data_IF_209004425772
#
_entry.id   IF_209004425772
#
_cell.length_a   1.000
_cell.length_b   1.000
_cell.length_c   1.000
_cell.angle_alpha   90.00
_cell.angle_beta   90.00
_cell.angle_gamma   90.00
#
_symmetry.space_group_name_H-M   'P 1'
#
loop_
_entity.id
_entity.type
_entity.pdbx_description
1 polymer ?
#
# COMPACT_ATOMS: atom_id res chain seq x y z
N UNK A 1 -25.98 -12.52 40.08
CA UNK A 1 -25.75 -11.56 39.61
C UNK A 1 -24.01 -10.93 39.65
N UNK A 2 -22.84 -11.35 39.52
CA UNK A 2 -21.98 -10.81 39.74
C UNK A 2 -20.89 -11.23 38.48
N UNK A 3 -20.57 -9.71 37.55
CA UNK A 3 -19.39 -9.86 37.18
C UNK A 3 -18.88 -8.63 37.08
N UNK A 4 -18.12 -8.05 37.93
CA UNK A 4 -16.92 -7.45 37.27
C UNK A 4 -16.07 -7.43 36.45
N UNK A 5 -16.10 -5.85 35.97
CA UNK A 5 -14.78 -5.68 35.01
C UNK A 5 -13.49 -6.71 34.65
N UNK A 6 -13.13 -6.62 33.49
CA UNK A 6 -11.67 -6.51 33.35
C UNK A 6 -11.70 -5.33 31.68
N UNK A 7 -11.13 -4.46 31.99
CA UNK A 7 -10.12 -3.44 31.14
C UNK A 7 -9.75 -4.18 29.46
N UNK A 8 -10.44 -3.40 28.99
CA UNK A 8 -10.24 -3.26 27.34
C UNK A 8 -10.18 -1.92 26.63
N UNK A 9 -9.78 -1.27 27.58
CA UNK A 9 -9.51 0.64 27.16
C UNK A 9 -8.44 0.95 26.56
N UNK A 10 -7.21 0.49 27.06
CA UNK A 10 -5.93 1.27 26.99
C UNK A 10 -4.89 0.61 25.76
N UNK A 11 -5.09 0.13 24.55
CA UNK A 11 -4.67 -0.29 24.11
C UNK A 11 -4.53 0.49 22.64
N UNK A 12 -4.89 1.09 22.28
CA UNK A 12 -6.11 1.80 21.11
C UNK A 12 -5.03 3.26 21.02
N UNK A 13 -4.07 4.04 21.27
CA UNK A 13 -3.79 5.27 21.26
C UNK A 13 -2.14 5.44 20.70
N UNK A 14 -1.88 4.20 20.94
CA UNK A 14 -0.04 3.81 20.36
C UNK A 14 -0.29 3.61 19.08
N UNK A 15 -1.18 2.55 18.72
CA UNK A 15 -1.46 2.08 17.38
C UNK A 15 -1.97 2.93 16.48
N UNK A 16 -2.61 3.81 16.55
CA UNK A 16 -3.08 4.63 15.72
C UNK A 16 -2.01 5.53 14.62
N UNK A 17 -0.98 5.93 15.54
CA UNK A 17 0.37 7.12 14.87
C UNK A 17 0.66 6.19 13.48
N UNK A 18 1.16 4.46 14.42
CA UNK A 18 1.81 3.77 13.22
C UNK A 18 1.17 3.00 12.09
N UNK A 19 -0.64 2.91 12.70
CA UNK A 19 -1.10 3.15 11.52
C UNK A 19 -1.51 4.08 10.51
N UNK A 20 -1.50 5.36 10.80
CA UNK A 20 -1.53 6.06 10.44
C UNK A 20 -0.58 6.69 9.67
N UNK A 21 1.00 6.59 10.07
CA UNK A 21 2.09 6.63 9.45
C UNK A 21 2.11 5.39 8.14
N UNK A 22 1.71 4.00 8.21
CA UNK A 22 1.96 3.28 7.15
C UNK A 22 0.96 3.43 6.03
N UNK A 23 -0.14 4.41 6.57
CA UNK A 23 -1.30 5.02 5.30
C UNK A 23 -0.74 5.44 4.63
N UNK A 24 -0.27 6.91 5.45
CA UNK A 24 0.65 7.73 4.34
C UNK A 24 1.51 7.18 4.05
N UNK A 25 2.49 6.34 4.44
CA UNK A 25 3.66 6.16 3.39
C UNK A 25 3.05 5.31 2.16
N UNK A 26 2.13 4.05 2.03
CA UNK A 26 1.61 3.78 1.26
C UNK A 26 0.93 4.23 -0.18
N UNK A 27 0.43 5.66 0.47
CA UNK A 27 0.01 6.61 -0.39
C UNK A 27 1.07 7.33 -0.87
N UNK A 28 2.08 7.62 -0.62
CA UNK A 28 3.08 8.62 -0.78
C UNK A 28 3.73 7.47 -1.57
N UNK A 29 4.71 6.85 -1.43
CA UNK A 29 5.08 5.96 -2.17
C UNK A 29 3.81 5.49 -3.60
N UNK A 30 2.89 5.15 -3.76
CA UNK A 30 1.95 5.22 -4.47
C UNK A 30 1.87 6.18 -5.49
N UNK A 31 1.97 7.09 -4.74
CA UNK A 31 1.81 8.48 -5.75
C UNK A 31 2.89 8.74 -6.49
N UNK A 32 4.03 8.98 -5.74
CA UNK A 32 5.05 9.11 -6.50
C UNK A 32 6.19 8.22 -7.46
N UNK A 33 6.08 7.12 -7.06
CA UNK A 33 6.41 6.26 -7.89
C UNK A 33 5.20 5.91 -9.49
N UNK A 34 4.01 6.32 -9.62
CA UNK A 34 2.98 7.28 -10.24
C UNK A 34 3.75 7.84 -11.33
N UNK A 35 3.73 8.83 -10.48
CA UNK A 35 3.95 10.12 -11.29
C UNK A 35 5.82 10.54 -11.87
N UNK A 36 5.98 9.92 -11.06
CA UNK A 36 7.24 9.01 -11.83
C UNK A 36 7.59 8.63 -13.25
N UNK A 37 6.51 7.70 -13.47
CA UNK A 37 6.22 6.75 -14.60
C UNK A 37 5.72 7.43 -15.58
N UNK A 38 4.64 8.46 -14.98
CA UNK A 38 4.08 9.20 -15.85
C UNK A 38 5.28 10.41 -16.61
N UNK A 39 5.75 10.85 -16.02
CA UNK A 39 6.93 12.06 -16.31
C UNK A 39 8.04 11.09 -17.26
N UNK A 40 7.69 10.03 -17.07
CA UNK A 40 9.00 9.32 -18.24
C UNK A 40 7.66 9.19 -19.51
N UNK A 41 6.64 9.01 -19.56
CA UNK A 41 6.10 8.67 -20.70
C UNK A 41 6.19 10.19 -21.43
N UNK A 42 5.99 11.61 -20.90
CA UNK A 42 5.89 12.72 -21.30
C UNK A 42 7.42 12.62 -22.00
N UNK A 43 8.41 11.87 -22.08
CA UNK A 43 9.39 11.98 -22.89
C UNK A 43 9.52 12.01 -24.61
N UNK A 44 8.14 11.48 -25.09
CA UNK A 44 7.92 10.82 -26.34
C UNK A 44 9.45 10.02 -27.17
N UNK A 45 10.07 9.40 -26.29
CA UNK A 45 11.04 8.42 -27.14
C UNK A 45 10.47 7.39 -27.53
N UNK A 46 8.89 6.97 -27.21
CA UNK A 46 8.12 5.43 -27.96
C UNK A 46 8.26 4.56 -26.58
N UNK A 47 6.90 4.02 -27.20
CA UNK A 47 5.96 3.54 -26.03
C UNK A 47 6.92 2.28 -25.03
N UNK A 48 7.14 1.59 -25.94
CA UNK A 48 8.37 0.30 -25.61
C UNK A 48 9.59 0.98 -24.47
N UNK A 49 10.28 1.90 -24.80
CA UNK A 49 11.60 2.37 -24.41
C UNK A 49 10.99 2.90 -22.91
N UNK A 50 10.04 4.17 -23.15
CA UNK A 50 9.30 4.68 -21.86
C UNK A 50 8.59 4.04 -20.72
N UNK A 51 8.09 2.65 -21.46
CA UNK A 51 7.64 1.67 -20.35
C UNK A 51 8.83 0.94 -20.18
N UNK A 52 10.32 0.51 -20.55
CA UNK A 52 11.18 -0.11 -19.78
C UNK A 52 11.86 1.35 -18.70
N UNK A 53 12.16 2.54 -19.22
CA UNK A 53 12.51 3.13 -18.40
C UNK A 53 12.00 3.77 -17.08
N UNK A 54 10.83 4.27 -17.45
CA UNK A 54 9.71 4.38 -16.51
C UNK A 54 9.40 3.23 -15.40
N UNK A 55 9.26 2.06 -15.85
CA UNK A 55 9.27 0.98 -14.75
C UNK A 55 10.58 0.93 -13.74
N UNK A 56 11.90 0.88 -14.63
CA UNK A 56 12.98 1.54 -13.76
C UNK A 56 13.41 2.51 -13.03
N UNK A 57 12.53 3.36 -13.15
CA UNK A 57 12.61 4.75 -12.89
C UNK A 57 11.49 4.58 -11.30
N UNK A 58 10.56 4.24 -11.50
CA UNK A 58 9.42 3.61 -10.58
C UNK A 58 10.22 2.74 -9.59
N UNK A 59 10.37 1.69 -9.96
CA UNK A 59 11.37 0.93 -9.01
C UNK A 59 12.29 0.87 -8.15
N UNK A 60 12.72 1.80 -9.17
CA UNK A 60 13.53 2.23 -7.88
C UNK A 60 13.70 4.01 -7.10
N UNK A 61 12.62 4.60 -7.34
CA UNK A 61 11.58 5.55 -6.51
C UNK A 61 11.05 4.61 -5.32
N UNK A 62 10.54 3.57 -5.81
CA UNK A 62 10.05 2.53 -4.89
C UNK A 62 10.43 2.18 -3.87
N UNK A 63 11.97 2.01 -3.97
CA UNK A 63 12.84 1.10 -3.25
C UNK A 63 13.57 1.96 -2.51
N UNK A 64 14.27 3.24 -3.00
CA UNK A 64 14.30 3.99 -1.99
C UNK A 64 13.23 4.81 -1.14
N UNK A 65 11.90 4.84 -1.26
CA UNK A 65 11.38 5.17 -0.32
C UNK A 65 10.83 3.97 0.49
N UNK A 66 10.94 2.54 -0.28
CA UNK A 66 10.81 1.41 1.13
C UNK A 66 12.45 1.35 1.75
N UNK A 67 13.39 1.86 1.50
CA UNK A 67 15.02 1.94 2.04
C UNK A 67 14.94 2.41 3.48
N UNK A 68 14.20 4.17 2.84
CA UNK A 68 13.82 5.25 3.86
C UNK A 68 13.12 5.17 4.78
N UNK A 69 11.97 4.30 4.88
CA UNK A 69 10.91 4.36 5.66
C UNK A 69 11.25 2.51 6.10
N UNK A 70 11.91 2.17 5.84
CA UNK A 70 12.62 0.62 6.41
C UNK A 70 12.89 0.71 8.29
N UNK A 71 13.64 2.11 8.64
CA UNK A 71 13.64 2.29 9.82
C UNK A 71 12.69 2.86 10.65
N UNK A 72 11.87 3.66 10.16
CA UNK A 72 10.95 4.24 10.48
C UNK A 72 9.87 3.43 10.63
N UNK A 73 9.17 2.10 9.94
CA UNK A 73 8.01 1.64 10.05
C UNK A 73 8.48 0.57 11.00
N UNK A 74 9.56 -0.26 11.26
CA UNK A 74 9.91 -0.93 12.21
C UNK A 74 9.37 -2.50 11.14
N UNK A 75 8.43 -2.73 10.86
CA UNK A 75 7.73 -3.80 9.89
C UNK A 75 7.79 -4.16 8.67
N UNK A 76 8.53 -5.50 8.59
CA UNK A 76 9.19 -6.57 7.53
C UNK A 76 7.10 -6.56 6.74
N UNK A 77 5.97 -6.55 7.72
CA UNK A 77 4.91 -6.18 7.10
C UNK A 77 4.57 -5.39 6.28
N UNK A 78 4.94 -4.03 6.57
CA UNK A 78 4.31 -2.96 5.58
C UNK A 78 5.20 -3.38 4.52
N UNK A 79 6.38 -3.79 3.98
CA UNK A 79 7.53 -3.57 2.84
C UNK A 79 6.80 -4.59 1.49
N UNK A 80 5.92 -5.49 1.86
CA UNK A 80 5.46 -6.46 1.38
C UNK A 80 4.02 -5.83 0.47
N UNK A 81 3.09 -4.81 1.08
CA UNK A 81 1.98 -4.27 0.43
C UNK A 81 2.40 -2.55 -0.34
N UNK A 82 3.93 -2.03 0.19
CA UNK A 82 4.25 -1.04 -0.34
C UNK A 82 5.23 -1.39 -2.10
N UNK A 83 5.64 -2.81 -2.11
CA UNK A 83 6.58 -3.23 -3.11
C UNK A 83 5.30 -3.60 -4.57
N UNK A 84 4.39 -3.94 -3.58
CA UNK A 84 2.73 -4.92 -4.69
C UNK A 84 2.21 -3.21 -5.09
N UNK A 85 2.12 -2.01 -4.60
CA UNK A 85 1.66 -1.00 -4.92
C UNK A 85 2.26 -0.14 -5.81
N UNK A 86 3.69 -0.29 -5.23
CA UNK A 86 4.44 0.34 -6.67
C UNK A 86 5.05 -0.43 -7.67
N UNK A 87 4.22 -1.46 -7.82
CA UNK A 87 4.50 -2.53 -9.25
C UNK A 87 2.70 -2.03 -10.03
N UNK A 88 1.56 -2.24 -9.41
CA UNK A 88 0.34 -2.11 -9.25
C UNK A 88 -0.14 -0.86 -9.96
N UNK A 89 0.48 0.04 -9.29
CA UNK A 89 0.11 1.94 -10.06
C UNK A 89 0.76 2.44 -11.08
N UNK A 90 1.77 2.24 -11.66
CA UNK A 90 2.62 2.43 -12.44
C UNK A 90 2.30 1.74 -13.71
N UNK A 91 1.70 0.29 -13.68
CA UNK A 91 1.22 -0.41 -14.74
C UNK A 91 0.07 0.03 -14.92
N UNK A 92 -0.58 0.49 -14.14
CA UNK A 92 -2.25 1.12 -14.15
C UNK A 92 -2.01 2.49 -15.21
N UNK A 93 -1.17 3.40 -15.05
CA UNK A 93 -0.87 4.16 -16.13
C UNK A 93 -0.29 3.81 -17.83
N UNK A 94 0.83 2.97 -17.67
CA UNK A 94 1.20 2.23 -18.68
C UNK A 94 -0.39 1.75 -19.54
N UNK A 95 -1.38 1.12 -18.88
CA UNK A 95 -2.50 0.76 -19.86
C UNK A 95 -3.41 1.91 -19.83
N UNK A 96 -3.67 3.03 -19.19
CA UNK A 96 -3.90 4.36 -19.42
C UNK A 96 -3.16 4.67 -20.95
N UNK A 97 -1.83 4.77 -20.89
CA UNK A 97 -1.60 5.37 -22.16
C UNK A 97 -1.52 4.30 -23.31
N UNK A 98 -1.67 2.91 -23.27
CA UNK A 98 -1.95 2.36 -24.09
C UNK A 98 -3.16 2.48 -25.06
N UNK A 99 -4.28 2.62 -23.74
CA UNK A 99 -5.68 3.45 -24.38
C UNK A 99 -5.79 4.68 -24.95
N UNK A 100 -4.46 5.28 -25.05
CA UNK A 100 -4.68 6.70 -25.40
C UNK A 100 -5.07 7.53 -24.75
N UNK A 101 -5.51 7.33 -23.35
CA UNK A 101 -5.97 8.37 -22.34
C UNK A 101 -4.89 9.06 -21.75
N UNK A 102 -4.92 9.83 -21.80
CA UNK A 102 -3.47 11.26 -21.20
C UNK A 102 -4.05 11.54 -19.79
N UNK A 103 -3.63 10.40 -18.78
CA UNK A 103 -4.62 11.15 -17.02
C UNK A 103 -4.21 12.14 -16.86
N UNK A 104 -2.67 13.57 -17.54
CA UNK A 104 -2.46 14.03 -16.80
C UNK A 104 -1.62 13.63 -15.53
N UNK A 105 -0.78 15.42 -15.21
CA UNK A 105 0.15 14.85 -14.01
C UNK A 105 -1.00 14.75 -12.81
N UNK A 106 -2.45 15.41 -12.41
CA UNK A 106 -3.42 15.07 -11.65
C UNK A 106 -3.93 14.32 -11.31
N UNK A 107 -3.78 13.53 -12.66
CA UNK A 107 -5.19 11.95 -12.69
C UNK A 107 -3.62 11.36 -12.47
N UNK A 108 -2.46 11.07 -12.45
CA UNK A 108 -1.48 10.07 -12.69
C UNK A 108 -1.35 10.16 -10.68
N UNK A 109 -1.54 11.24 -10.18
CA UNK A 109 -1.64 11.36 -9.15
C UNK A 109 -2.57 10.89 -7.95
N UNK A 110 -4.10 11.19 -8.75
CA UNK A 110 -5.01 10.80 -8.13
C UNK A 110 -5.32 8.65 -8.49
N UNK A 111 -4.23 8.65 -9.27
CA UNK A 111 -4.73 6.97 -10.04
C UNK A 111 -3.62 6.37 -8.33
N UNK A 112 -2.66 7.46 -8.53
CA UNK A 112 -1.14 6.75 -7.24
C UNK A 112 -2.47 6.37 -6.31
N UNK A 113 -2.74 7.60 -5.78
CA UNK A 113 -3.36 7.69 -4.60
C UNK A 113 -4.50 6.98 -4.01
N UNK A 114 -5.20 6.23 -5.00
CA UNK A 114 -6.67 5.66 -4.95
C UNK A 114 -5.49 4.15 -5.16
N UNK A 115 -4.81 3.93 -5.73
CA UNK A 115 -4.22 1.84 -5.35
C UNK A 115 -3.33 2.22 -4.09
N UNK A 116 -2.74 3.32 -3.57
CA UNK A 116 -2.20 3.29 -2.34
C UNK A 116 -3.32 3.09 -1.09
N UNK A 117 -4.34 4.31 -0.99
CA UNK A 117 -5.55 4.01 0.09
C UNK A 117 -5.86 2.59 -0.18
N UNK A 118 -6.60 2.02 -1.58
CA UNK A 118 -6.83 1.27 -1.93
C UNK A 118 -5.98 0.09 -1.09
N UNK A 119 -4.31 -0.50 -0.99
CA UNK A 119 -3.91 -1.59 -0.67
C UNK A 119 -3.96 -0.94 0.98
N UNK A 120 -3.87 0.28 1.54
CA UNK A 120 -4.13 0.58 2.78
C UNK A 120 -5.51 -0.20 3.36
N UNK A 121 -6.73 -0.09 2.71
CA UNK A 121 -7.88 -0.53 3.38
C UNK A 121 -7.80 -2.38 3.11
N UNK A 122 -7.36 -2.96 1.88
CA UNK A 122 -6.66 -4.26 2.11
C UNK A 122 -6.27 -5.02 2.92
N UNK A 123 -5.12 -4.38 3.28
CA UNK A 123 -4.28 -4.50 4.19
C UNK A 123 -5.33 -4.87 6.17
N UNK A 124 -5.80 -3.70 6.01
CA UNK A 124 -6.57 -4.08 7.06
C UNK A 124 -7.83 -4.58 7.12
N UNK A 125 -7.96 -4.65 5.63
CA UNK A 125 -9.07 -5.78 6.04
C UNK A 125 -8.99 -7.14 5.76
N UNK A 126 -7.70 -7.18 5.76
CA UNK A 126 -7.45 -9.17 5.51
C UNK A 126 -6.63 -9.07 6.54
N UNK A 127 -6.25 -8.35 7.40
CA UNK A 127 -5.28 -8.09 9.13
C UNK A 127 -6.71 -8.12 10.22
N UNK A 128 -7.71 -8.36 9.66
CA UNK A 128 -9.29 -7.90 10.82
C UNK A 128 -9.39 -9.78 10.12
N UNK A 129 -9.98 -9.95 8.89
CA UNK A 129 -10.49 -11.48 8.94
C UNK A 129 -9.59 -12.58 8.87
N UNK A 130 -7.90 -12.55 9.17
CA UNK A 130 -6.95 -13.34 9.84
C UNK A 130 -7.43 -13.31 11.17
N UNK A 131 -7.13 -12.18 11.85
CA UNK A 131 -7.32 -11.98 13.61
C UNK A 131 -8.57 -12.48 14.06
N UNK A 132 -10.34 -12.63 13.55
CA UNK A 132 -11.17 -13.62 13.43
C UNK A 132 -10.92 -15.24 12.94
N UNK A 133 -10.27 -15.30 12.17
CA UNK A 133 -10.23 -16.91 11.65
C UNK A 133 -9.39 -17.18 13.20
N UNK A 134 -8.46 -16.77 13.69
CA UNK A 134 -7.61 -17.65 14.42
C UNK A 134 -8.09 -17.50 16.02
N UNK A 135 -8.92 -16.51 15.75
CA UNK A 135 -10.14 -16.85 17.18
C UNK A 135 -11.08 -17.87 17.27
N UNK A 136 -11.53 -17.78 16.16
CA UNK A 136 -12.77 -18.94 15.30
C UNK A 136 -11.78 -20.38 16.15
N UNK A 137 -10.79 -20.48 15.36
CA UNK A 137 -10.44 -22.36 15.56
C UNK A 137 -9.68 -22.21 16.77
N UNK A 138 -9.32 -21.27 17.52
CA UNK A 138 -8.57 -21.37 18.79
C UNK A 138 -10.04 -22.13 20.12
N UNK A 139 -10.95 -21.16 19.38
CA UNK A 139 -12.35 -21.73 20.36
C UNK A 139 -12.68 -23.01 19.78
N UNK A 140 -12.63 -23.83 18.97
CA UNK A 140 -13.07 -24.91 18.39
C UNK A 140 -11.98 -26.10 18.69
N UNK A 141 -10.86 -25.70 19.16
CA UNK A 141 -9.17 -26.39 19.90
C UNK A 141 -9.65 -26.96 21.28
N UNK A 142 -10.20 -25.64 22.02
CA UNK A 142 -10.59 -25.55 23.64
C UNK A 142 -12.03 -26.09 23.99
N UNK A 143 -12.23 -26.79 23.00
CA UNK A 143 -13.92 -27.94 23.61
C UNK A 143 -13.36 -28.88 23.73
N UNK A 144 -13.73 -29.67 24.82
CA UNK A 144 -13.63 -30.79 25.62
C UNK A 144 -14.82 -31.49 24.81
N UNK A 145 -14.47 -32.74 24.00
CA UNK A 145 -15.04 -33.62 23.43
C UNK A 145 -16.47 -34.37 24.54
#
# INVERSE_FOLDING_TARGET
MRREAIMTGGHGRHTLPFLAGDGVFLLLVSCATTVAMHMVHELGWGFVLECACGMIVAMLVGTLMAFAAAPLLGSIEAMVPSMVVSMLSPAAVCVFDVFGLDPGMEGAAAVGAAFGTGMFVFVQVYGAHCRAAFQSRAWRQGRPQ
#
